data_IF_868378367652
#
_entry.id   IF_868378367652
#
_cell.length_a   1.000
_cell.length_b   1.000
_cell.length_c   1.000
_cell.angle_alpha   90.00
_cell.angle_beta   90.00
_cell.angle_gamma   90.00
#
_symmetry.space_group_name_H-M   'P 1'
#
loop_
_entity.id
_entity.type
_entity.pdbx_description
1 polymer ?
#
# COMPACT_ATOMS: atom_id res chain seq x y z
N UNK A 1 -1.99 -12.39 9.40
CA UNK A 1 -2.74 -13.17 8.08
C UNK A 1 -2.12 -13.35 6.79
N UNK A 2 -1.43 -13.81 6.18
CA UNK A 2 -1.14 -13.97 4.72
C UNK A 2 -2.15 -14.29 3.74
N UNK A 3 -2.57 -13.72 2.91
CA UNK A 3 -3.30 -13.32 1.98
C UNK A 3 -2.73 -13.60 0.44
N UNK A 4 -2.26 -14.89 0.53
CA UNK A 4 -1.53 -15.50 -0.59
C UNK A 4 -2.37 -15.74 -2.11
N UNK A 5 -3.86 -15.53 -1.48
CA UNK A 5 -5.04 -15.63 -3.41
C UNK A 5 -5.85 -15.13 -3.47
N UNK A 6 -6.48 -14.15 -4.38
CA UNK A 6 -7.87 -13.38 -4.81
C UNK A 6 -8.59 -14.18 -3.75
N UNK A 7 -9.01 -15.84 -4.37
CA UNK A 7 -9.56 -16.88 -3.27
C UNK A 7 -9.60 -16.37 -2.08
N UNK A 8 -8.63 -16.26 -1.33
CA UNK A 8 -8.87 -15.86 -0.02
C UNK A 8 -9.08 -14.74 0.60
N UNK A 9 -8.97 -13.81 -0.20
CA UNK A 9 -9.44 -12.14 0.01
C UNK A 9 -11.05 -12.54 0.04
N UNK A 10 -11.56 -12.81 -1.31
CA UNK A 10 -12.76 -12.87 -1.12
C UNK A 10 -13.66 -13.82 0.00
N UNK A 11 -12.87 -15.08 -0.04
CA UNK A 11 -13.64 -15.45 0.98
C UNK A 11 -13.63 -14.87 3.11
N UNK A 12 -12.37 -14.28 2.71
CA UNK A 12 -12.36 -13.15 4.00
C UNK A 12 -13.17 -12.36 4.13
N UNK A 13 -13.82 -11.50 3.15
CA UNK A 13 -15.40 -10.43 2.80
C UNK A 13 -16.29 -11.24 3.80
N UNK A 14 -16.76 -12.56 2.73
CA UNK A 14 -18.03 -13.12 2.91
C UNK A 14 -17.88 -13.74 4.60
N UNK A 15 -16.68 -13.79 4.79
CA UNK A 15 -16.45 -13.97 6.31
C UNK A 15 -16.95 -12.65 7.04
N UNK A 16 -16.17 -11.79 7.01
CA UNK A 16 -16.49 -10.74 7.16
C UNK A 16 -17.73 -10.16 7.23
N UNK A 17 -18.70 -9.86 6.03
CA UNK A 17 -19.76 -9.71 5.76
C UNK A 17 -20.79 -10.45 6.59
N UNK A 18 -20.60 -11.82 6.89
CA UNK A 18 -21.41 -12.77 7.76
C UNK A 18 -21.04 -12.17 9.18
N UNK A 19 -20.05 -11.65 10.05
CA UNK A 19 -19.87 -11.14 10.77
C UNK A 19 -21.15 -9.74 11.32
N UNK A 20 -20.64 -8.90 9.97
CA UNK A 20 -21.63 -7.75 10.11
C UNK A 20 -23.09 -7.81 10.28
N UNK A 21 -23.68 -8.87 9.28
CA UNK A 21 -24.97 -9.59 9.82
C UNK A 21 -25.32 -9.58 10.77
N UNK A 22 -24.58 -10.48 11.96
CA UNK A 22 -24.69 -10.51 13.19
C UNK A 22 -24.61 -9.51 13.73
N UNK A 23 -23.68 -8.53 13.43
CA UNK A 23 -23.50 -7.58 14.95
C UNK A 23 -23.19 -6.66 14.04
N UNK A 24 -23.83 -5.50 13.09
CA UNK A 24 -23.72 -4.87 12.08
C UNK A 24 -22.88 -3.21 12.90
N UNK A 25 -22.14 -3.60 14.25
CA UNK A 25 -21.84 -2.73 15.00
C UNK A 25 -20.35 -3.04 15.10
N UNK A 26 -19.96 -4.19 14.76
CA UNK A 26 -18.80 -5.03 15.22
C UNK A 26 -17.50 -4.26 14.30
N UNK A 27 -17.28 -3.18 15.01
CA UNK A 27 -15.79 -2.16 13.97
C UNK A 27 -14.60 -3.31 13.54
N UNK A 28 -14.36 -4.41 14.27
CA UNK A 28 -13.18 -4.53 13.55
C UNK A 28 -13.60 -5.96 12.57
N UNK A 29 -15.08 -5.96 12.34
CA UNK A 29 -14.99 -7.24 10.85
C UNK A 29 -15.46 -5.59 9.85
N UNK A 30 -16.07 -4.54 10.66
CA UNK A 30 -15.95 -3.39 9.22
C UNK A 30 -14.87 -3.08 8.55
N UNK A 31 -13.70 -2.76 9.17
CA UNK A 31 -12.38 -2.40 9.14
C UNK A 31 -11.73 -3.47 7.84
N UNK A 32 -12.32 -4.37 8.40
CA UNK A 32 -11.66 -5.69 8.05
C UNK A 32 -11.95 -5.93 6.61
N UNK A 33 -13.66 -5.94 6.48
CA UNK A 33 -14.03 -5.73 5.53
C UNK A 33 -13.84 -4.74 4.16
N UNK A 34 -13.34 -3.49 4.39
CA UNK A 34 -13.10 -1.97 4.19
C UNK A 34 -11.17 -2.68 3.28
N UNK A 35 -10.33 -3.38 4.10
CA UNK A 35 -9.66 -4.20 3.90
C UNK A 35 -9.52 -4.83 2.57
N UNK A 36 -10.38 -5.75 2.61
CA UNK A 36 -11.00 -6.87 1.86
C UNK A 36 -11.01 -6.37 0.49
N UNK A 37 -11.82 -5.22 0.16
CA UNK A 37 -12.23 -4.47 -0.97
C UNK A 37 -10.89 -3.80 -1.60
N UNK A 38 -10.46 -3.10 -0.71
CA UNK A 38 -9.18 -2.26 -1.13
C UNK A 38 -8.15 -3.48 -1.49
N UNK A 39 -8.27 -4.75 -1.29
CA UNK A 39 -7.20 -5.20 -1.74
C UNK A 39 -7.09 -6.20 -3.06
N UNK A 40 -9.04 -6.48 -2.90
CA UNK A 40 -9.65 -6.83 -4.42
C UNK A 40 -8.91 -6.34 -5.67
N UNK A 41 -9.64 -4.65 -5.33
CA UNK A 41 -8.95 -3.73 -6.43
C UNK A 41 -7.50 -3.43 -6.55
N UNK A 42 -6.69 -3.79 -5.65
CA UNK A 42 -5.11 -3.22 -5.23
C UNK A 42 -4.20 -4.23 -6.41
N UNK A 43 -5.03 -5.67 -5.89
CA UNK A 43 -4.79 -6.85 -6.74
C UNK A 43 -5.21 -7.10 -8.07
N UNK A 44 -6.10 -6.36 -8.61
CA UNK A 44 -6.49 -6.31 -9.98
C UNK A 44 -7.23 -7.50 -10.38
N UNK A 45 -7.77 -8.26 -8.75
CA UNK A 45 -8.86 -9.24 -8.45
C UNK A 45 -10.34 -8.82 -8.58
N UNK A 46 -10.87 -7.41 -8.73
CA UNK A 46 -12.31 -6.91 -8.09
C UNK A 46 -13.00 -7.33 -9.99
N UNK A 47 -14.14 -7.31 -9.52
CA UNK A 47 -15.09 -7.31 -11.08
C UNK A 47 -15.42 -6.18 -10.84
N UNK A 48 -15.66 -5.50 -10.11
CA UNK A 48 -16.66 -4.07 -10.46
C UNK A 48 -15.83 -3.55 -9.11
N UNK A 49 -14.37 -2.79 -10.18
CA UNK A 49 -13.59 -1.67 -8.86
C UNK A 49 -14.32 -0.39 -8.35
N UNK A 50 -15.37 -0.31 -8.87
CA UNK A 50 -15.96 1.07 -8.47
C UNK A 50 -17.15 0.62 -7.21
N UNK A 51 -17.84 -0.20 -7.54
CA UNK A 51 -18.70 -1.01 -6.67
C UNK A 51 -17.93 -1.29 -5.31
N UNK A 52 -16.69 -2.40 -5.84
CA UNK A 52 -15.73 -2.39 -4.29
C UNK A 52 -15.70 -1.30 -3.63
N UNK A 53 -14.99 -0.20 -4.31
CA UNK A 53 -14.70 1.38 -4.00
C UNK A 53 -15.35 1.71 -2.46
N UNK A 54 -16.83 2.01 -3.55
CA UNK A 54 -17.95 2.70 -2.65
C UNK A 54 -18.22 1.55 -1.42
N UNK A 55 -18.13 0.35 -1.87
CA UNK A 55 -18.25 -0.62 -0.74
C UNK A 55 -17.69 -0.65 0.45
N UNK A 56 -16.22 -0.65 0.26
CA UNK A 56 -15.19 -0.77 0.77
C UNK A 56 -15.19 0.42 1.85
N UNK A 57 -15.48 2.31 1.07
CA UNK A 57 -15.40 3.61 1.47
C UNK A 57 -16.46 3.31 2.76
N UNK A 58 -17.98 2.84 2.41
CA UNK A 58 -18.71 2.91 3.38
C UNK A 58 -18.99 2.10 4.73
N UNK A 59 -18.07 0.23 4.60
CA UNK A 59 -17.22 -0.01 5.49
C UNK A 59 -16.46 0.64 6.82
N UNK A 60 -15.56 1.63 5.81
CA UNK A 60 -14.85 1.79 6.67
C UNK A 60 -15.34 3.26 7.11
N UNK A 61 -16.15 4.14 6.58
CA UNK A 61 -16.84 5.13 7.59
C UNK A 61 -17.64 4.37 8.81
N UNK A 62 -18.38 3.86 8.19
CA UNK A 62 -19.00 3.12 9.37
C UNK A 62 -18.09 2.34 10.49
N UNK A 63 -17.44 1.71 10.21
CA UNK A 63 -16.24 0.84 11.40
C UNK A 63 -15.66 2.29 12.04
N UNK A 64 -15.24 3.25 11.46
CA UNK A 64 -14.72 4.85 12.20
C UNK A 64 -15.93 5.41 13.24
N UNK A 65 -16.83 5.40 13.22
CA UNK A 65 -18.75 5.41 13.82
C UNK A 65 -18.88 5.21 14.73
N UNK A 66 -18.53 3.37 14.18
CA UNK A 66 -18.72 2.53 15.94
C UNK A 66 -17.68 2.04 16.57
N UNK A 67 -16.24 1.99 16.37
CA UNK A 67 -15.27 1.81 16.96
C UNK A 67 -13.89 2.95 16.64
N UNK A 68 -14.23 4.32 16.47
CA UNK A 68 -13.30 5.28 16.62
C UNK A 68 -12.41 5.33 17.36
N UNK A 69 -11.98 4.85 18.73
CA UNK A 69 -11.31 4.86 19.65
C UNK A 69 -10.43 3.15 19.40
N UNK A 70 -10.83 2.37 18.53
CA UNK A 70 -10.04 1.45 17.91
C UNK A 70 -8.60 1.32 17.30
N UNK A 71 -7.29 1.50 17.90
CA UNK A 71 -5.95 1.53 16.95
C UNK A 71 -6.35 0.96 15.92
N UNK A 72 -6.75 -0.35 15.82
CA UNK A 72 -6.85 -1.22 14.49
C UNK A 72 -7.62 -0.87 13.04
N UNK A 73 -8.77 -0.14 13.70
CA UNK A 73 -10.05 0.15 12.86
C UNK A 73 -9.74 1.84 12.30
N UNK A 74 -9.01 2.72 13.32
CA UNK A 74 -8.50 3.78 12.77
C UNK A 74 -7.34 3.64 11.98
N UNK A 75 -6.29 2.72 12.03
CA UNK A 75 -5.11 2.51 11.05
C UNK A 75 -5.72 2.05 9.80
N UNK A 76 -6.48 0.85 10.02
CA UNK A 76 -6.67 0.44 8.53
C UNK A 76 -7.71 1.07 7.78
N UNK A 77 -8.65 1.56 8.81
CA UNK A 77 -9.82 2.72 7.66
C UNK A 77 -9.07 3.80 7.43
N UNK A 78 -7.90 4.57 7.85
CA UNK A 78 -6.56 5.70 7.17
C UNK A 78 -6.16 4.87 5.77
N UNK A 79 -5.88 3.83 5.79
CA UNK A 79 -5.21 3.51 4.71
C UNK A 79 -5.97 2.99 3.78
N UNK A 80 -7.24 2.26 3.72
CA UNK A 80 -8.17 2.50 3.18
C UNK A 80 -8.98 3.49 2.47
N UNK A 81 -8.73 4.66 3.32
CA UNK A 81 -9.98 5.92 2.72
C UNK A 81 -8.38 6.77 1.67
N UNK A 82 -7.62 6.76 2.32
CA UNK A 82 -6.58 6.94 1.44
C UNK A 82 -6.36 6.45 0.48
N UNK A 83 -6.36 5.58 0.47
CA UNK A 83 -6.06 4.86 -1.44
C UNK A 83 -7.23 5.03 -1.46
N UNK A 84 -8.11 5.42 -1.32
CA UNK A 84 -9.41 5.70 -1.93
C UNK A 84 -9.84 7.42 -2.90
N UNK A 85 -8.92 8.07 -1.74
CA UNK A 85 -8.82 9.85 -2.50
C UNK A 85 -8.87 10.59 -1.36
N UNK A 86 -8.98 9.78 0.06
CA UNK A 86 -9.68 11.11 1.28
C UNK A 86 -8.37 11.81 1.07
N UNK A 87 -8.36 12.78 1.67
CA UNK A 87 -7.30 13.60 2.36
C UNK A 87 -6.38 13.13 2.86
N UNK A 88 -5.07 13.30 2.31
CA UNK A 88 -4.04 12.40 3.17
C UNK A 88 -3.97 12.56 4.74
N UNK A 89 -3.95 13.81 4.59
CA UNK A 89 -3.50 14.93 6.20
C UNK A 89 -4.31 14.39 7.06
N UNK A 90 -5.58 14.37 6.58
CA UNK A 90 -6.69 13.69 7.67
C UNK A 90 -6.74 12.52 8.17
N UNK A 91 -6.06 11.38 6.86
CA UNK A 91 -5.84 10.16 7.15
C UNK A 91 -4.30 9.77 8.40
N UNK A 92 -3.53 10.25 7.77
CA UNK A 92 -2.52 10.61 8.90
C UNK A 92 -2.85 10.84 10.28
N UNK A 93 -3.64 11.95 10.34
CA UNK A 93 -4.05 12.17 11.77
C UNK A 93 -4.91 11.01 12.71
N UNK A 94 -5.44 10.36 11.65
CA UNK A 94 -6.33 8.87 12.30
C UNK A 94 -5.15 7.96 12.81
N UNK A 95 -4.49 7.63 11.70
CA UNK A 95 -3.37 6.75 12.06
C UNK A 95 -2.42 7.37 13.14
N UNK A 96 -2.22 8.22 13.58
CA UNK A 96 -1.46 9.37 14.56
C UNK A 96 -2.04 9.03 15.86
N UNK A 97 -3.51 9.18 15.64
CA UNK A 97 -4.14 9.05 17.09
C UNK A 97 -4.30 7.32 17.49
N UNK A 98 -4.27 6.55 16.00
CA UNK A 98 -3.94 4.82 16.71
C UNK A 98 -2.84 4.50 17.21
N UNK A 99 -1.60 5.80 16.96
CA UNK A 99 -0.55 5.39 17.59
C UNK A 99 -0.40 5.37 18.85
N UNK A 100 -1.00 6.66 19.36
CA UNK A 100 -1.29 7.12 20.25
C UNK A 100 -2.22 6.40 21.46
N UNK A 101 -3.07 5.72 20.87
CA UNK A 101 -3.35 5.17 21.59
C UNK A 101 -2.95 3.60 22.08
N UNK A 102 -2.22 3.01 20.93
CA UNK A 102 -1.17 1.83 21.20
C UNK A 102 0.25 1.97 20.47
N UNK A 103 1.08 2.97 21.07
CA UNK A 103 2.67 2.67 20.54
C UNK A 103 3.19 1.55 20.24
N UNK A 104 2.78 0.06 20.58
CA UNK A 104 3.57 -0.89 20.31
C UNK A 104 2.49 -1.80 18.75
N UNK A 105 1.73 -0.82 18.12
CA UNK A 105 1.11 -1.67 17.14
C UNK A 105 2.12 -1.11 15.87
N UNK A 106 2.92 -2.50 15.99
CA UNK A 106 3.68 -2.60 14.64
C UNK A 106 3.29 -2.64 13.18
N UNK A 107 2.01 -2.83 13.19
CA UNK A 107 0.98 -2.46 11.97
C UNK A 107 0.63 -1.38 11.35
N UNK A 108 0.45 -0.81 12.78
CA UNK A 108 0.12 1.09 12.50
C UNK A 108 1.16 1.98 12.39
N UNK A 109 2.99 1.42 12.80
CA UNK A 109 3.68 2.06 12.50
C UNK A 109 3.97 1.91 10.59
N UNK A 110 3.59 0.64 10.23
CA UNK A 110 4.33 0.48 8.74
C UNK A 110 3.02 1.06 8.32
N UNK A 111 1.51 1.07 8.42
CA UNK A 111 0.52 1.95 7.74
C UNK A 111 0.92 3.61 7.61
N UNK A 112 1.42 3.93 9.06
CA UNK A 112 2.19 5.60 9.22
C UNK A 112 3.08 5.55 8.55
N UNK A 113 4.08 4.75 8.06
CA UNK A 113 4.76 4.90 6.93
C UNK A 113 4.54 4.99 5.55
N UNK A 114 3.47 4.16 5.31
CA UNK A 114 2.96 4.27 3.42
C UNK A 114 2.61 5.54 3.95
N UNK A 115 1.73 6.27 4.82
CA UNK A 115 0.44 7.70 3.97
C UNK A 115 1.57 8.16 4.16
N UNK A 116 2.92 8.60 5.41
CA UNK A 116 3.84 9.59 4.83
C UNK A 116 4.47 9.49 3.77
N UNK A 117 4.83 8.12 3.15
CA UNK A 117 5.08 8.08 1.77
C UNK A 117 4.66 8.88 1.14
N UNK A 118 3.17 8.84 0.92
CA UNK A 118 2.41 9.06 -0.21
C UNK A 118 2.04 10.67 0.04
N UNK A 119 1.95 11.09 1.31
CA UNK A 119 2.26 13.02 1.43
C UNK A 119 3.70 12.94 0.79
N UNK A 120 4.26 12.74 0.87
CA UNK A 120 5.93 12.87 0.12
C UNK A 120 6.54 13.63 1.36
N UNK A 121 6.26 12.57 2.52
CA UNK A 121 7.48 12.86 3.87
C UNK A 121 8.87 11.29 3.95
N UNK A 122 9.15 11.42 2.82
CA UNK A 122 9.95 10.06 2.58
C UNK A 122 10.84 9.61 4.03
N UNK A 123 11.34 10.85 4.45
CA UNK A 123 12.21 10.33 5.51
C UNK A 123 11.49 9.92 7.24
N UNK A 124 10.74 10.31 7.01
CA UNK A 124 9.59 10.51 8.11
C UNK A 124 9.03 8.91 8.06
N UNK A 125 8.88 8.17 6.82
CA UNK A 125 8.12 6.80 6.28
C UNK A 125 9.20 6.08 6.50
N UNK A 126 10.51 6.12 6.45
CA UNK A 126 11.83 5.21 6.94
C UNK A 126 11.69 5.14 8.18
N UNK A 127 11.57 6.33 9.27
CA UNK A 127 11.75 6.11 11.06
C UNK A 127 10.48 5.39 10.99
N UNK A 128 9.20 5.72 10.80
CA UNK A 128 8.37 5.07 11.47
C UNK A 128 8.16 3.61 10.78
N UNK A 129 8.54 3.06 9.75
CA UNK A 129 8.84 1.46 9.46
C UNK A 129 10.09 0.75 10.07
N UNK A 130 11.24 2.10 10.20
CA UNK A 130 11.90 0.94 11.71
C UNK A 130 11.51 0.61 12.76
N UNK A 131 10.84 1.67 13.44
CA UNK A 131 10.09 1.18 14.66
C UNK A 131 9.16 -0.27 14.29
N UNK A 132 8.11 -0.16 13.06
CA UNK A 132 7.79 -1.43 12.97
C UNK A 132 8.25 -2.39 13.23
N UNK A 133 9.83 -2.23 12.08
CA UNK A 133 10.46 -3.56 12.31
C UNK A 133 10.96 -3.94 13.69
N UNK A 134 11.05 -3.36 14.70
CA UNK A 134 11.75 -3.34 15.59
C UNK A 134 10.71 -3.82 16.56
N UNK A 135 9.46 -3.40 16.62
CA UNK A 135 8.16 -4.26 17.58
C UNK A 135 8.01 -5.40 17.11
N UNK A 136 8.34 -5.74 15.57
CA UNK A 136 8.02 -6.80 15.05
C UNK A 136 9.00 -7.50 14.07
N UNK A 137 9.86 -8.16 14.75
CA UNK A 137 11.38 -8.68 13.78
C UNK A 137 11.10 -9.64 12.99
N UNK A 138 9.46 -10.95 13.50
CA UNK A 138 9.55 -11.65 13.02
C UNK A 138 8.10 -11.67 12.15
N UNK A 139 7.99 -10.84 11.86
CA UNK A 139 6.20 -10.10 11.08
C UNK A 139 7.55 -10.62 9.34
N UNK A 140 6.44 -10.67 8.47
CA UNK A 140 6.89 -10.47 7.08
C UNK A 140 7.25 -9.23 6.72
N UNK A 141 8.32 -9.08 6.69
CA UNK A 141 9.10 -8.13 5.86
C UNK A 141 8.96 -7.32 4.39
N UNK A 142 8.22 -7.72 3.60
CA UNK A 142 8.40 -7.42 2.08
C UNK A 142 7.51 -5.71 2.26
N UNK A 143 6.26 -6.05 2.85
CA UNK A 143 5.68 -4.88 3.22
C UNK A 143 6.48 -3.63 3.20
N UNK A 144 7.18 -3.72 4.62
CA UNK A 144 8.11 -2.90 5.16
C UNK A 144 9.13 -2.46 4.44
N UNK A 145 10.01 -3.44 3.17
CA UNK A 145 10.98 -3.44 2.27
C UNK A 145 10.71 -2.43 1.12
N UNK A 146 9.23 -2.29 0.96
CA UNK A 146 8.59 -1.76 -0.48
C UNK A 146 8.57 -0.57 0.47
N UNK A 147 8.14 0.04 1.55
CA UNK A 147 7.74 1.14 1.75
C UNK A 147 9.10 1.73 2.11
N UNK A 148 10.50 1.25 2.26
CA UNK A 148 11.85 1.34 2.64
C UNK A 148 12.34 1.82 1.22
N UNK A 149 11.69 0.99 0.15
CA UNK A 149 12.24 0.94 -1.49
C UNK A 149 11.87 2.38 -1.85
N UNK A 150 10.36 2.45 -1.81
CA UNK A 150 9.83 3.71 -2.35
C UNK A 150 10.00 5.14 -1.50
N UNK A 151 10.73 4.74 -0.54
CA UNK A 151 11.35 6.47 0.58
C UNK A 151 12.66 6.77 0.07
N UNK A 152 13.65 5.71 -0.21
CA UNK A 152 14.35 5.93 -1.33
C UNK A 152 14.29 6.40 -2.66
N UNK A 153 13.26 5.64 -3.17
CA UNK A 153 12.86 6.11 -4.57
C UNK A 153 12.87 7.71 -4.91
N UNK A 154 11.94 7.75 -3.97
CA UNK A 154 11.15 9.32 -4.11
C UNK A 154 12.40 10.21 -3.39
N UNK A 155 12.96 9.92 -2.91
CA UNK A 155 14.63 10.64 -2.09
C UNK A 155 15.46 10.44 -3.23
N UNK A 156 15.17 9.91 -4.49
CA UNK A 156 16.42 9.90 -5.98
C UNK A 156 17.47 8.95 -4.91
N UNK A 157 17.27 8.44 -4.40
CA UNK A 157 18.58 7.49 -3.93
C UNK A 157 18.08 6.12 -4.36
N UNK A 158 18.64 6.05 -5.74
CA UNK A 158 18.00 4.89 -6.12
C UNK A 158 18.88 3.53 -5.46
N UNK A 159 20.57 3.85 -5.61
CA UNK A 159 20.95 2.95 -4.82
C UNK A 159 20.54 2.06 -4.21
N UNK A 160 20.39 2.72 -3.03
CA UNK A 160 19.58 2.20 -1.54
C UNK A 160 17.91 1.76 -1.96
N UNK A 161 17.51 2.10 -3.12
CA UNK A 161 16.00 1.73 -2.94
C UNK A 161 15.86 0.20 -3.96
N UNK A 162 17.28 0.24 -4.84
CA UNK A 162 16.96 -1.41 -5.51
C UNK A 162 17.28 -2.49 -4.59
N UNK A 163 18.10 -2.64 -3.43
CA UNK A 163 18.12 -3.58 -2.64
C UNK A 163 17.16 -3.95 -2.09
N UNK A 164 16.63 -2.73 -1.44
CA UNK A 164 15.23 -3.06 -0.44
C UNK A 164 13.78 -3.83 -1.42
N UNK A 165 13.78 -2.91 -2.41
CA UNK A 165 12.97 -3.49 -3.61
C UNK A 165 12.71 -4.80 -4.25
N UNK A 166 14.23 -5.63 -4.25
CA UNK A 166 14.59 -6.64 -4.79
C UNK A 166 14.18 -7.49 -3.66
N UNK A 167 14.47 -7.73 -2.58
CA UNK A 167 14.19 -8.38 -1.31
C UNK A 167 12.72 -8.24 -1.03
N UNK A 168 11.98 -7.13 -1.16
CA UNK A 168 10.39 -7.23 -0.81
C UNK A 168 9.91 -7.95 -2.18
N UNK A 169 10.27 -7.92 -3.61
CA UNK A 169 9.56 -8.92 -4.40
C UNK A 169 9.97 -10.54 -4.07
N UNK A 170 11.59 -10.53 -3.57
CA UNK A 170 11.73 -12.01 -3.00
C UNK A 170 10.71 -12.64 -2.11
N UNK A 171 10.27 -11.85 -1.00
CA UNK A 171 9.11 -11.88 -0.25
C UNK A 171 7.77 -11.59 -0.47
N UNK A 172 7.69 -11.20 -1.54
CA UNK A 172 5.75 -10.88 -2.09
C UNK A 172 6.21 -10.74 -3.90
N UNK A 173 6.20 -12.37 -4.49
CA UNK A 173 6.44 -12.00 -5.72
C UNK A 173 5.49 -11.11 -6.85
N UNK A 174 4.01 -11.06 -5.96
CA UNK A 174 2.72 -10.81 -6.30
C UNK A 174 2.53 -9.73 -6.76
N UNK A 175 3.46 -8.49 -6.28
CA UNK A 175 2.90 -7.05 -5.92
C UNK A 175 3.75 -6.49 -6.59
N UNK A 176 2.55 -5.92 -7.81
CA UNK A 176 2.98 -5.37 -9.23
C UNK A 176 3.86 -4.18 -8.68
N UNK A 177 3.42 -2.77 -7.57
CA UNK A 177 3.95 -1.71 -7.48
C UNK A 177 5.49 -1.83 -7.31
N UNK A 178 6.33 -2.94 -6.49
CA UNK A 178 7.42 -3.12 -6.27
C UNK A 178 8.21 -3.23 -7.94
N UNK A 179 8.02 -3.89 -8.54
CA UNK A 179 8.21 -3.98 -10.11
C UNK A 179 8.32 -2.70 -10.86
N UNK A 180 7.25 -1.81 -10.63
CA UNK A 180 7.24 -0.19 -11.00
C UNK A 180 8.02 0.20 -10.62
N UNK A 181 8.30 0.39 -9.41
CA UNK A 181 9.33 1.03 -8.49
C UNK A 181 10.86 0.55 -8.81
N UNK A 182 10.62 -0.44 -9.09
CA UNK A 182 12.22 -0.86 -9.65
C UNK A 182 12.65 -0.76 -10.79
N UNK A 183 11.70 -0.95 -11.79
CA UNK A 183 11.91 -0.89 -13.10
C UNK A 183 12.15 0.98 -13.41
N UNK A 184 11.69 1.98 -12.52
CA UNK A 184 11.74 3.23 -12.67
C UNK A 184 13.06 3.30 -12.05
N UNK A 185 13.78 2.97 -10.50
CA UNK A 185 14.70 3.10 -10.17
C UNK A 185 15.59 2.78 -11.35
N UNK A 186 15.90 1.31 -11.87
CA UNK A 186 17.05 1.08 -13.09
C UNK A 186 16.73 1.85 -14.44
N UNK A 187 16.14 2.49 -14.38
CA UNK A 187 15.68 3.84 -15.99
C UNK A 187 15.93 4.88 -15.46
N UNK A 188 16.33 5.25 -14.19
CA UNK A 188 17.11 6.73 -13.50
C UNK A 188 18.29 6.57 -13.70
N UNK A 189 18.80 5.40 -13.52
CA UNK A 189 20.44 4.99 -12.93
C UNK A 189 20.49 4.92 -14.77
N UNK A 190 20.02 5.15 -16.30
CA UNK A 190 20.88 4.60 -17.26
C UNK A 190 20.87 2.96 -17.33
N UNK A 191 20.40 2.32 -16.28
CA UNK A 191 20.52 1.02 -16.72
C UNK A 191 19.41 0.26 -17.52
N UNK A 192 18.94 0.51 -18.04
CA UNK A 192 17.80 0.88 -19.20
C UNK A 192 17.50 -0.70 -19.63
N UNK A 193 18.66 -2.02 -19.57
CA UNK A 193 18.82 -3.19 -20.26
C UNK A 193 17.73 -3.89 -18.79
N UNK A 194 18.18 -3.68 -17.68
CA UNK A 194 17.74 -4.23 -16.26
C UNK A 194 15.84 -3.46 -16.31
N UNK A 195 16.00 -2.52 -16.68
CA UNK A 195 14.36 -2.00 -16.43
C UNK A 195 13.47 -2.70 -17.38
N UNK A 196 14.22 -3.00 -18.48
CA UNK A 196 13.32 -3.41 -19.17
C UNK A 196 13.10 -5.25 -19.10
N UNK A 197 13.88 -5.61 -18.67
CA UNK A 197 13.71 -7.14 -17.82
C UNK A 197 12.84 -7.08 -17.17
N UNK A 198 12.57 -5.75 -15.70
CA UNK A 198 11.84 -6.24 -14.82
C UNK A 198 10.48 -5.64 -15.41
N UNK A 199 10.57 -4.72 -16.67
CA UNK A 199 8.67 -4.50 -17.21
C UNK A 199 8.04 -5.76 -17.55
N UNK A 200 9.14 -6.94 -18.66
CA UNK A 200 8.43 -7.75 -18.95
C UNK A 200 8.01 -8.86 -17.45
N UNK A 201 8.68 -8.73 -16.45
CA UNK A 201 8.30 -9.72 -15.11
C UNK A 201 6.85 -9.14 -15.18
N UNK A 202 6.82 -7.82 -14.45
CA UNK A 202 5.50 -6.58 -14.28
C UNK A 202 4.67 -7.49 -14.93
N UNK A 203 4.95 -7.35 -16.67
CA UNK A 203 3.66 -7.78 -17.91
C UNK A 203 3.26 -8.98 -17.51
N UNK A 204 4.00 -9.76 -16.98
CA UNK A 204 3.57 -11.11 -16.64
C UNK A 204 1.98 -11.29 -15.60
N UNK A 205 2.57 -10.09 -14.32
CA UNK A 205 1.79 -10.44 -13.08
C UNK A 205 0.63 -9.65 -13.36
N UNK A 206 0.65 -8.34 -14.14
CA UNK A 206 -0.83 -7.83 -14.33
C UNK A 206 -0.78 -7.03 -15.80
N UNK A 207 -1.33 -6.83 -16.51
CA UNK A 207 -1.51 -6.45 -18.19
C UNK A 207 -1.58 -4.83 -17.81
N UNK A 208 -1.34 -4.23 -16.63
CA UNK A 208 -1.75 -2.64 -16.43
C UNK A 208 -0.27 -2.53 -15.76
N UNK A 209 0.90 -2.19 -16.84
CA UNK A 209 1.90 -1.80 -16.41
C UNK A 209 2.02 -0.31 -15.85
N UNK A 210 1.06 0.33 -15.72
CA UNK A 210 1.21 2.07 -15.16
C UNK A 210 -0.28 1.64 -14.59
N UNK A 211 -0.11 2.30 -13.05
CA UNK A 211 -1.57 2.49 -12.27
C UNK A 211 -2.00 4.04 -12.16
N UNK A 212 -3.02 4.35 -12.31
CA UNK A 212 -3.32 5.35 -12.82
C UNK A 212 -3.84 6.44 -11.34
N UNK A 213 -4.40 5.85 -10.58
CA UNK A 213 -4.41 6.02 -9.23
C UNK A 213 -3.94 5.45 -8.09
N UNK A 214 -2.80 6.18 -8.30
CA UNK A 214 -1.81 6.11 -7.08
C UNK A 214 -2.53 7.57 -6.06
N UNK A 215 -1.95 7.19 -4.74
CA UNK A 215 -2.81 8.31 -3.89
C UNK A 215 -1.51 9.13 -3.64
N UNK A 216 -1.01 9.51 -4.61
CA UNK A 216 0.48 10.77 -3.93
C UNK A 216 -0.01 12.58 -3.91
N UNK A 217 0.50 12.46 -3.20
CA UNK A 217 -0.17 14.15 -2.71
C UNK A 217 0.70 14.84 -3.97
N UNK A 218 2.19 15.17 -3.58
CA UNK A 218 3.02 15.43 -4.54
C UNK A 218 3.38 15.55 -6.12
N UNK A 219 2.46 15.89 -6.95
CA UNK A 219 3.06 15.74 -8.21
C UNK A 219 4.44 15.28 -8.32
N UNK A 220 5.20 15.83 -8.69
CA UNK A 220 6.55 15.58 -8.87
C UNK A 220 6.87 14.05 -8.53
N UNK A 221 6.31 13.12 -7.49
CA UNK A 221 6.52 12.14 -6.86
C UNK A 221 5.75 11.14 -8.58
N UNK A 222 4.30 11.88 -8.32
CA UNK A 222 4.00 10.54 -9.61
C UNK A 222 5.02 10.73 -10.67
N UNK A 223 5.01 11.93 -10.94
CA UNK A 223 5.69 12.52 -12.16
C UNK A 223 7.06 11.93 -12.19
N UNK A 224 8.19 11.55 -11.36
CA UNK A 224 9.29 11.05 -10.94
C UNK A 224 9.15 9.25 -11.64
N UNK A 225 7.81 8.42 -10.78
CA UNK A 225 7.66 7.08 -11.33
C UNK A 225 7.48 7.14 -12.91
N UNK A 226 6.65 7.80 -13.18
CA UNK A 226 5.72 7.80 -14.59
C UNK A 226 6.79 7.98 -15.45
N UNK A 227 7.62 8.98 -15.31
CA UNK A 227 8.78 9.32 -16.68
C UNK A 227 10.04 8.14 -16.31
N UNK A 228 10.53 7.41 -15.11
CA UNK A 228 11.17 6.19 -14.90
C UNK A 228 10.54 5.25 -15.78
N UNK A 229 9.13 4.60 -15.61
CA UNK A 229 8.32 3.37 -16.21
C UNK A 229 8.41 3.99 -17.94
N UNK A 230 8.22 5.43 -18.12
CA UNK A 230 8.02 5.58 -19.61
C UNK A 230 9.42 5.09 -20.15
N UNK A 231 10.55 5.63 -19.93
CA UNK A 231 11.77 5.36 -19.96
C UNK A 231 12.36 3.43 -20.09
N UNK A 232 11.89 3.11 -19.32
CA UNK A 232 11.67 1.70 -18.97
C UNK A 232 11.03 0.94 -19.94
N UNK A 233 9.87 1.59 -20.28
CA UNK A 233 8.86 1.27 -21.44
C UNK A 233 9.77 1.43 -22.98
N UNK A 234 10.68 2.08 -22.96
CA UNK A 234 11.43 2.70 -24.41
C UNK A 234 10.66 3.93 -24.92
N UNK A 235 9.64 4.10 -24.18
CA UNK A 235 9.11 5.46 -24.94
C UNK A 235 9.92 6.49 -24.98
N UNK A 236 10.19 7.13 -25.73
CA UNK A 236 10.87 8.68 -26.13
C UNK A 236 9.99 9.85 -25.14
N UNK A 237 11.19 10.45 -24.55
CA UNK A 237 10.64 11.77 -23.92
C UNK A 237 10.48 12.90 -24.55
#
# INVERSE_FOLDING_TARGET
>A
MVWSSGAQISQALGLMEQAIERDPRYGPALAFAALCCHRLILDGRSNDPVADRRKGADFAKRALEVAGEDPVVLAYDALVLASFGDDIGTMIGLVDRALALNPNYARGWSISGLLRLWAGEPDIAIDHVDVALRLSPRARVGPSLLILGGAHFFSRRFDEAVPKLLLGIQDDPSFPIAYQILAACYAHMGRLDEARAIVAKLRAITPQVMQTHLPFRRPEDRELLLSGLGLAAGEAT
#
